data_IF_493746372676
#
_entry.id   IF_493746372676
#
_cell.length_a   1.000
_cell.length_b   1.000
_cell.length_c   1.000
_cell.angle_alpha   90.00
_cell.angle_beta   90.00
_cell.angle_gamma   90.00
#
_symmetry.space_group_name_H-M   'P 1'
#
loop_
_entity.id
_entity.type
_entity.pdbx_description
1 polymer ?
#
# COMPACT_ATOMS: atom_id res chain seq x y z
N UNK A 1 -18.96 7.06 -44.65
CA UNK A 1 -19.16 6.28 -43.11
C UNK A 1 -20.29 5.25 -43.62
N UNK A 2 -19.80 4.44 -44.41
CA UNK A 2 -21.25 3.38 -44.88
C UNK A 2 -20.75 1.98 -45.00
N UNK A 3 -19.75 1.49 -44.45
CA UNK A 3 -18.66 0.21 -44.76
C UNK A 3 -18.48 -1.14 -43.85
N UNK A 4 -19.56 -0.32 -42.53
CA UNK A 4 -19.37 -1.64 -41.56
C UNK A 4 -20.76 -1.97 -41.07
N UNK A 5 -21.97 -1.44 -41.65
CA UNK A 5 -22.89 -2.07 -40.65
C UNK A 5 -23.63 -3.30 -41.39
N UNK A 6 -22.87 -4.23 -42.57
CA UNK A 6 -23.44 -5.75 -42.69
C UNK A 6 -22.71 -6.29 -42.57
N UNK A 7 -21.61 -6.35 -41.62
CA UNK A 7 -20.10 -7.54 -41.59
C UNK A 7 -20.75 -8.56 -40.75
N UNK A 8 -20.79 -9.63 -41.54
CA UNK A 8 -21.40 -10.92 -41.31
C UNK A 8 -19.99 -11.71 -40.11
N UNK A 9 -19.99 -11.25 -38.53
CA UNK A 9 -19.08 -12.04 -37.77
C UNK A 9 -19.07 -13.29 -37.88
N UNK A 10 -20.22 -14.09 -38.11
CA UNK A 10 -20.45 -15.53 -38.17
C UNK A 10 -19.79 -16.40 -38.28
N UNK A 11 -18.72 -16.13 -39.50
CA UNK A 11 -18.30 -16.43 -40.68
C UNK A 11 -16.81 -16.18 -40.04
N UNK A 12 -16.14 -15.31 -39.17
CA UNK A 12 -14.92 -15.39 -38.47
C UNK A 12 -13.84 -16.25 -37.61
N UNK A 13 -15.27 -17.51 -37.54
CA UNK A 13 -14.13 -18.17 -36.62
C UNK A 13 -12.99 -19.01 -37.56
N UNK A 14 -13.27 -18.62 -38.93
CA UNK A 14 -11.77 -19.73 -39.95
C UNK A 14 -11.37 -18.82 -40.41
N UNK A 15 -10.75 -17.42 -40.38
CA UNK A 15 -10.69 -16.54 -40.38
C UNK A 15 -8.49 -17.11 -41.13
N UNK A 16 -8.08 -17.15 -42.19
CA UNK A 16 -7.01 -16.94 -43.08
C UNK A 16 -6.29 -15.83 -42.59
N UNK A 17 -4.78 -15.51 -42.99
CA UNK A 17 -4.25 -14.68 -43.25
C UNK A 17 -4.61 -13.25 -43.27
N UNK A 18 -5.92 -12.76 -44.33
CA UNK A 18 -6.53 -12.13 -44.77
C UNK A 18 -7.12 -11.48 -43.48
N UNK A 19 -7.93 -11.93 -42.63
CA UNK A 19 -8.44 -11.88 -41.41
C UNK A 19 -7.81 -10.45 -40.34
N UNK A 20 -6.41 -10.96 -40.27
CA UNK A 20 -5.46 -10.55 -39.25
C UNK A 20 -4.73 -9.23 -39.84
N UNK A 21 -5.10 -8.58 -40.69
CA UNK A 21 -5.44 -6.95 -41.45
C UNK A 21 -6.26 -6.21 -40.58
N UNK A 22 -7.25 -6.55 -40.69
CA UNK A 22 -8.62 -6.28 -40.21
C UNK A 22 -8.61 -5.84 -38.74
N UNK A 23 -7.74 -6.80 -37.79
CA UNK A 23 -7.91 -6.50 -36.54
C UNK A 23 -6.83 -4.99 -36.51
N UNK A 24 -6.22 -4.46 -36.98
CA UNK A 24 -5.49 -3.44 -37.03
C UNK A 24 -6.42 -2.25 -36.93
N UNK A 25 -7.22 -1.90 -37.60
CA UNK A 25 -8.66 -1.28 -37.70
C UNK A 25 -9.52 -0.76 -36.14
N UNK A 26 -9.22 0.05 -35.61
CA UNK A 26 -9.64 -0.10 -34.51
C UNK A 26 -11.65 0.36 -34.26
N UNK A 27 -12.15 0.66 -35.32
CA UNK A 27 -13.17 0.75 -35.57
C UNK A 27 -14.02 -0.71 -35.85
N UNK A 28 -13.01 -1.83 -36.39
CA UNK A 28 -12.99 -3.13 -36.84
C UNK A 28 -13.08 -3.86 -35.17
N UNK A 29 -11.65 -3.15 -34.47
CA UNK A 29 -11.87 -3.84 -33.01
C UNK A 29 -13.23 -3.30 -31.97
N UNK A 30 -13.60 -2.62 -31.90
CA UNK A 30 -14.93 -2.17 -31.16
C UNK A 30 -16.17 -2.51 -31.50
N UNK A 31 -16.44 -2.75 -32.66
CA UNK A 31 -17.82 -3.76 -33.29
C UNK A 31 -17.38 -5.30 -33.24
N UNK A 32 -16.26 -5.78 -33.30
CA UNK A 32 -15.87 -7.22 -33.21
C UNK A 32 -16.59 -7.47 -31.66
N UNK A 33 -16.03 -5.97 -30.82
CA UNK A 33 -16.51 -6.67 -29.02
C UNK A 33 -17.51 -6.20 -28.65
N UNK A 34 -18.27 -5.61 -29.64
CA UNK A 34 -19.77 -5.35 -29.32
C UNK A 34 -20.38 -6.67 -29.99
N UNK A 35 -19.75 -7.18 -30.88
CA UNK A 35 -20.98 -8.63 -31.22
C UNK A 35 -20.15 -9.81 -30.34
N UNK A 36 -18.86 -9.68 -29.71
CA UNK A 36 -18.69 -10.96 -29.07
C UNK A 36 -19.23 -10.64 -27.37
N UNK A 37 -19.61 -9.71 -27.29
CA UNK A 37 -20.48 -9.47 -25.83
C UNK A 37 -22.03 -9.88 -26.41
N UNK A 38 -22.63 -9.41 -27.36
CA UNK A 38 -23.78 -9.61 -27.77
C UNK A 38 -24.31 -11.52 -27.63
N UNK A 39 -23.08 -11.86 -28.30
CA UNK A 39 -23.35 -13.36 -27.93
C UNK A 39 -23.90 -14.25 -26.88
N UNK A 40 -24.95 -15.19 -27.19
CA UNK A 40 -25.20 -16.10 -25.66
C UNK A 40 -24.90 -16.82 -25.64
N UNK A 41 -23.46 -17.40 -26.51
CA UNK A 41 -22.30 -18.34 -26.31
C UNK A 41 -22.02 -18.40 -24.92
N UNK A 42 -21.17 -19.62 -24.57
CA UNK A 42 -20.57 -20.18 -23.73
C UNK A 42 -19.38 -19.38 -23.27
N UNK A 43 -18.92 -19.31 -21.89
CA UNK A 43 -17.60 -18.54 -21.80
C UNK A 43 -16.28 -18.53 -22.63
N UNK A 44 -16.03 -20.16 -22.75
CA UNK A 44 -14.85 -20.72 -23.65
C UNK A 44 -15.08 -20.02 -24.63
N UNK A 45 -16.06 -20.30 -25.75
CA UNK A 45 -16.15 -19.35 -26.82
C UNK A 45 -16.21 -18.09 -26.75
N UNK A 46 -16.63 -17.26 -26.52
CA UNK A 46 -16.40 -15.86 -26.06
C UNK A 46 -14.91 -15.75 -25.99
N UNK A 47 -14.07 -16.04 -25.03
CA UNK A 47 -13.31 -16.25 -24.48
C UNK A 47 -11.99 -16.33 -25.96
N UNK A 48 -11.99 -17.05 -26.97
CA UNK A 48 -11.60 -18.08 -28.06
C UNK A 48 -11.55 -16.43 -29.22
N UNK A 49 -13.21 -16.17 -28.94
CA UNK A 49 -13.13 -14.75 -29.91
C UNK A 49 -12.35 -13.92 -29.32
N UNK A 50 -12.34 -13.36 -28.27
CA UNK A 50 -11.46 -12.22 -27.53
C UNK A 50 -9.89 -12.27 -27.81
N UNK A 51 -9.31 -13.70 -27.81
CA UNK A 51 -8.60 -13.74 -27.92
C UNK A 51 -7.85 -13.14 -29.24
N UNK A 52 -8.62 -13.59 -30.36
CA UNK A 52 -8.03 -13.08 -31.09
C UNK A 52 -7.80 -11.38 -31.58
N UNK A 53 -9.31 -10.81 -31.18
CA UNK A 53 -9.04 -9.19 -30.69
C UNK A 53 -7.91 -8.75 -29.84
N UNK A 54 -7.58 -9.92 -29.08
CA UNK A 54 -6.79 -9.17 -28.16
C UNK A 54 -4.96 -9.35 -28.75
N UNK A 55 -4.99 -10.04 -29.59
CA UNK A 55 -4.02 -9.96 -30.75
C UNK A 55 -3.60 -9.10 -31.41
N UNK A 56 -5.15 -8.49 -31.96
CA UNK A 56 -5.00 -7.67 -32.85
C UNK A 56 -4.78 -6.10 -32.22
N UNK A 57 -4.60 -6.07 -30.91
CA UNK A 57 -4.70 -5.06 -29.99
C UNK A 57 -3.25 -4.82 -29.37
N UNK A 58 -2.64 -5.94 -29.67
CA UNK A 58 -0.85 -6.31 -29.25
C UNK A 58 -0.16 -5.58 -30.66
N UNK A 59 -0.91 -6.32 -31.44
CA UNK A 59 0.01 -5.89 -33.00
C UNK A 59 0.11 -4.55 -33.40
N UNK A 60 -0.61 -3.62 -32.80
CA UNK A 60 -0.99 -1.65 -33.24
C UNK A 60 -0.39 -1.62 -31.86
N UNK A 61 -0.32 -2.12 -30.93
CA UNK A 61 0.11 -1.68 -29.32
C UNK A 61 -0.65 -0.63 -28.58
N UNK A 62 -1.73 -1.15 -28.86
CA UNK A 62 -2.93 0.06 -28.59
C UNK A 62 -3.11 0.14 -26.95
N UNK A 63 -3.33 0.70 -26.37
CA UNK A 63 -3.51 0.92 -24.80
C UNK A 63 -4.07 2.20 -24.45
N UNK A 64 -5.22 2.03 -24.49
CA UNK A 64 -6.31 3.31 -24.48
C UNK A 64 -7.47 2.57 -23.15
N UNK A 65 -8.52 3.03 -22.48
CA UNK A 65 -8.97 2.33 -22.13
C UNK A 65 -10.08 1.05 -22.87
N UNK A 66 -10.14 1.50 -24.05
CA UNK A 66 -10.87 -0.06 -24.61
C UNK A 66 -10.25 -1.02 -24.29
N UNK A 67 -8.68 -1.05 -25.00
CA UNK A 67 -7.42 -2.44 -24.16
C UNK A 67 -7.70 -2.87 -22.76
N UNK A 68 -7.77 -2.00 -21.82
CA UNK A 68 -8.71 -2.69 -20.70
C UNK A 68 -9.81 -3.04 -20.36
N UNK A 69 -10.67 -2.47 -21.21
CA UNK A 69 -12.02 -3.03 -21.60
C UNK A 69 -11.67 -4.73 -21.59
N UNK A 70 -11.37 -4.75 -22.59
CA UNK A 70 -11.53 -6.33 -23.43
C UNK A 70 -10.15 -6.68 -22.49
N UNK A 71 -9.72 -6.47 -21.85
CA UNK A 71 -8.91 -7.42 -20.97
C UNK A 71 -9.56 -7.80 -19.93
N UNK A 72 -10.29 -7.16 -19.31
CA UNK A 72 -11.23 -7.25 -18.35
C UNK A 72 -12.18 -8.33 -18.66
N UNK A 73 -12.94 -7.90 -19.94
CA UNK A 73 -14.09 -8.75 -19.81
C UNK A 73 -13.15 -10.55 -19.92
N UNK A 74 -12.21 -10.16 -20.93
CA UNK A 74 -11.22 -11.47 -20.95
C UNK A 74 -11.39 -12.34 -19.30
N UNK A 75 -10.62 -11.44 -18.64
CA UNK A 75 -10.46 -11.92 -17.30
C UNK A 75 -11.49 -12.48 -16.98
N UNK A 76 -12.91 -11.89 -16.78
CA UNK A 76 -13.86 -12.51 -16.12
C UNK A 76 -14.30 -13.66 -16.82
N UNK A 77 -14.66 -13.52 -18.24
CA UNK A 77 -14.98 -14.66 -18.91
C UNK A 77 -14.07 -16.16 -18.50
N UNK A 78 -12.93 -15.63 -18.46
CA UNK A 78 -11.79 -17.05 -18.02
C UNK A 78 -11.82 -17.21 -16.85
N UNK A 79 -12.45 -16.66 -15.59
CA UNK A 79 -12.71 -17.01 -14.66
C UNK A 79 -13.90 -17.80 -14.55
N UNK A 80 -14.91 -17.25 -15.36
CA UNK A 80 -16.30 -18.44 -15.18
C UNK A 80 -15.79 -19.18 -16.11
N UNK A 81 -15.22 -19.93 -16.43
CA UNK A 81 -14.58 -20.69 -17.65
C UNK A 81 -13.68 -21.95 -16.83
N UNK A 82 -12.98 -20.99 -15.89
CA UNK A 82 -11.64 -21.78 -14.80
C UNK A 82 -10.49 -22.20 -15.90
N UNK A 83 -10.25 -20.83 -17.03
CA UNK A 83 -8.96 -21.02 -17.86
C UNK A 83 -8.13 -20.32 -17.23
N UNK A 84 -7.00 -21.27 -16.44
CA UNK A 84 -5.96 -20.27 -16.03
C UNK A 84 -4.81 -19.84 -16.80
N UNK A 85 -4.50 -20.53 -17.90
CA UNK A 85 -3.69 -19.86 -18.34
C UNK A 85 -4.57 -18.14 -19.07
N UNK A 86 -5.30 -18.22 -19.43
CA UNK A 86 -6.03 -16.96 -20.22
C UNK A 86 -6.10 -15.95 -18.95
N UNK A 87 -6.25 -15.92 -17.78
CA UNK A 87 -6.49 -15.32 -16.71
C UNK A 87 -5.22 -15.58 -16.52
N UNK A 88 -4.04 -15.70 -16.71
CA UNK A 88 -2.80 -14.94 -16.45
C UNK A 88 -2.47 -14.25 -17.70
N UNK A 89 -2.53 -14.60 -19.20
CA UNK A 89 -2.68 -13.45 -20.01
C UNK A 89 -3.11 -11.79 -19.77
N UNK A 90 -4.21 -12.13 -19.23
CA UNK A 90 -5.29 -10.99 -19.31
C UNK A 90 -4.92 -10.60 -18.23
N UNK A 91 -4.00 -11.08 -17.32
CA UNK A 91 -3.50 -10.05 -15.83
C UNK A 91 -2.47 -9.48 -16.41
N UNK A 92 -1.62 -9.94 -17.09
CA UNK A 92 -0.28 -9.64 -17.32
C UNK A 92 -0.39 -8.16 -18.13
N UNK A 93 -1.28 -8.45 -19.11
CA UNK A 93 -1.41 -7.29 -19.92
C UNK A 93 -2.40 -6.08 -18.83
N UNK A 94 -3.56 -6.24 -18.56
CA UNK A 94 -3.93 -4.69 -17.55
C UNK A 94 -3.13 -4.55 -16.56
N UNK A 95 -1.67 -4.96 -16.00
CA UNK A 95 -1.04 -4.42 -15.03
C UNK A 95 -0.16 -3.36 -15.92
N UNK A 96 0.40 -3.91 -17.26
CA UNK A 96 0.99 -3.23 -18.57
C UNK A 96 0.51 -2.29 -18.80
N UNK A 97 -0.99 -2.48 -18.87
CA UNK A 97 -1.83 -1.26 -19.78
C UNK A 97 -2.35 -0.34 -18.66
N UNK A 98 -2.36 -0.26 -17.12
CA UNK A 98 -2.62 0.90 -16.06
C UNK A 98 -1.61 1.22 -15.43
N UNK A 99 -1.85 2.73 -15.15
CA UNK A 99 -1.16 3.38 -13.98
C UNK A 99 -1.72 3.33 -12.87
N UNK A 100 -3.02 3.27 -12.25
CA UNK A 100 -3.91 3.12 -11.08
C UNK A 100 -4.20 1.96 -10.68
N UNK A 101 -3.54 1.89 -9.71
CA UNK A 101 -3.73 0.32 -9.12
C UNK A 101 -4.82 0.07 -7.95
N UNK A 102 -6.35 0.78 -8.11
CA UNK A 102 -7.79 0.79 -7.50
C UNK A 102 -8.11 -0.27 -8.59
N UNK A 103 -7.84 -0.74 -9.47
CA UNK A 103 -8.92 -1.99 -10.26
C UNK A 103 -8.24 -3.46 -9.81
N UNK A 104 -6.71 -3.31 -9.48
CA UNK A 104 -6.43 -4.36 -8.86
C UNK A 104 -7.14 -5.54 -7.71
N UNK A 105 -8.09 -4.24 -6.88
CA UNK A 105 -8.61 -4.63 -5.87
C UNK A 105 -9.55 -5.34 -6.32
N UNK A 106 -10.56 -4.68 -7.40
CA UNK A 106 -11.56 -5.28 -7.88
C UNK A 106 -11.38 -7.06 -8.54
N UNK A 107 -10.36 -6.99 -8.82
CA UNK A 107 -9.72 -8.38 -9.39
C UNK A 107 -9.89 -9.24 -8.43
N UNK A 108 -9.65 -8.65 -7.52
CA UNK A 108 -9.14 -9.54 -5.84
C UNK A 108 -10.43 -10.02 -5.11
N UNK A 109 -11.86 -8.69 -5.56
CA UNK A 109 -13.06 -9.32 -5.09
C UNK A 109 -13.47 -10.43 -5.78
N UNK A 110 -13.75 -10.31 -7.18
CA UNK A 110 -13.95 -11.23 -8.19
C UNK A 110 -13.77 -12.63 -8.18
N UNK A 111 -12.08 -12.76 -7.86
CA UNK A 111 -11.43 -14.01 -6.85
C UNK A 111 -11.80 -14.51 -5.84
N UNK A 112 -12.56 -14.00 -4.82
CA UNK A 112 -13.09 -14.26 -3.60
C UNK A 112 -14.39 -14.36 -3.49
N UNK A 113 -15.08 -13.99 -4.71
CA UNK A 113 -16.74 -13.97 -4.46
C UNK A 113 -17.24 -15.42 -5.24
N UNK A 114 -16.29 -16.11 -6.04
CA UNK A 114 -16.93 -17.15 -6.90
C UNK A 114 -17.11 -18.53 -6.03
N UNK A 115 -17.14 -18.91 -5.34
CA UNK A 115 -17.17 -20.28 -4.28
C UNK A 115 -17.26 -21.77 -5.30
N UNK A 116 -15.75 -21.84 -6.55
CA UNK A 116 -15.55 -22.88 -6.49
C UNK A 116 -14.24 -22.59 -7.47
N UNK A 117 -13.26 -23.35 -6.16
CA UNK A 117 -11.82 -23.16 -6.75
C UNK A 117 -11.00 -24.08 -6.01
N UNK A 118 -11.26 -25.38 -7.10
CA UNK A 118 -10.69 -26.60 -6.39
C UNK A 118 -9.81 -27.02 -7.53
N UNK A 119 -8.99 -25.92 -8.42
CA UNK A 119 -7.78 -25.71 -8.92
C UNK A 119 -6.67 -24.49 -8.22
N UNK A 120 -7.44 -23.84 -6.94
CA UNK A 120 -6.85 -22.58 -6.86
C UNK A 120 -5.68 -22.11 -6.30
N UNK A 121 -5.17 -23.22 -5.90
CA UNK A 121 -3.68 -23.59 -5.10
C UNK A 121 -2.38 -23.26 -5.79
N UNK A 122 -2.99 -23.63 -7.45
CA UNK A 122 -1.86 -23.88 -8.67
C UNK A 122 -1.53 -22.41 -8.80
N UNK A 123 -3.30 -21.79 -9.10
CA UNK A 123 -3.38 -20.37 -9.90
C UNK A 123 -2.93 -19.56 -8.75
N UNK A 124 -3.10 -19.24 -7.60
CA UNK A 124 -3.09 -18.29 -6.55
C UNK A 124 -0.81 -18.69 -6.47
N UNK A 125 -0.59 -19.93 -6.49
CA UNK A 125 0.85 -19.74 -6.58
C UNK A 125 1.57 -18.97 -7.25
N UNK A 126 1.03 -19.20 -8.85
CA UNK A 126 1.52 -18.64 -10.44
C UNK A 126 1.31 -17.32 -9.92
N UNK A 127 -0.17 -16.95 -9.42
CA UNK A 127 -0.54 -15.26 -9.53
C UNK A 127 0.68 -14.25 -8.40
N UNK A 128 0.74 -15.06 -7.18
CA UNK A 128 2.06 -14.96 -6.71
C UNK A 128 2.99 -14.63 -7.01
N UNK A 129 3.53 -15.85 -7.92
CA UNK A 129 5.01 -15.39 -8.44
C UNK A 129 4.90 -14.56 -9.69
N UNK A 130 4.13 -14.35 -10.54
CA UNK A 130 3.72 -13.30 -11.29
C UNK A 130 3.97 -11.82 -10.36
N UNK A 131 3.10 -11.26 -9.51
CA UNK A 131 3.34 -10.37 -8.13
C UNK A 131 4.19 -10.18 -7.75
N UNK A 132 4.79 -11.17 -7.27
CA UNK A 132 6.52 -11.47 -6.62
C UNK A 132 7.37 -10.88 -7.64
N UNK A 133 7.62 -11.37 -9.29
CA UNK A 133 8.20 -10.60 -10.19
C UNK A 133 8.13 -9.37 -10.28
N UNK A 134 7.13 -8.06 -10.45
CA UNK A 134 6.15 -6.95 -10.21
C UNK A 134 6.94 -6.53 -8.93
N UNK A 135 8.13 -5.90 -9.16
CA UNK A 135 8.68 -4.89 -7.67
C UNK A 135 8.16 -5.20 -6.69
N UNK A 136 8.69 -5.31 -5.56
CA UNK A 136 8.75 -5.63 -4.17
C UNK A 136 7.69 -4.39 -3.81
N UNK A 137 7.23 -2.98 -3.81
CA UNK A 137 7.04 -2.16 -3.81
C UNK A 137 5.52 -1.95 -4.06
N UNK A 138 4.60 -2.71 -4.89
CA UNK A 138 3.51 -2.75 -5.36
C UNK A 138 3.18 -3.80 -4.53
N UNK A 139 3.73 -4.93 -3.89
CA UNK A 139 3.32 -5.82 -3.61
C UNK A 139 3.31 -5.41 -1.96
N UNK A 140 3.99 -4.29 -0.98
CA UNK A 140 3.97 -4.13 0.04
C UNK A 140 2.09 -2.80 0.17
N UNK A 141 2.07 -2.28 -1.02
CA UNK A 141 1.35 -1.08 -0.98
C UNK A 141 -0.23 -1.68 -1.00
N UNK A 142 -0.36 -3.22 -1.44
CA UNK A 142 -1.61 -3.70 -1.83
C UNK A 142 -1.88 -4.20 -0.55
N UNK A 143 -0.78 -4.58 0.54
CA UNK A 143 -1.07 -4.88 1.70
C UNK A 143 -1.77 -3.92 2.87
N UNK A 144 -2.10 -2.68 2.49
CA UNK A 144 -2.02 -1.01 3.25
C UNK A 144 -3.70 -0.83 2.91
N UNK A 145 -4.54 -1.74 3.45
CA UNK A 145 -5.84 -0.82 3.71
C UNK A 145 -6.91 -2.17 4.50
N UNK A 146 -6.52 -2.30 5.83
CA UNK A 146 -8.41 -2.33 6.79
C UNK A 146 -8.62 -3.38 6.00
N UNK A 147 -8.59 -4.49 5.30
CA UNK A 147 -9.41 -5.52 4.84
C UNK A 147 -9.06 -7.06 5.11
N UNK A 148 -10.39 -7.62 5.28
CA UNK A 148 -10.55 -9.40 5.69
C UNK A 148 -9.60 -10.36 5.42
N UNK A 149 -8.70 -9.97 4.70
CA UNK A 149 -7.61 -10.86 4.13
C UNK A 149 -7.36 -11.67 5.52
N UNK A 150 -6.54 -11.39 6.49
CA UNK A 150 -6.09 -11.73 7.96
C UNK A 150 -7.20 -12.33 8.11
N UNK A 151 -8.49 -12.35 8.34
CA UNK A 151 -9.86 -13.04 8.67
C UNK A 151 -10.03 -14.25 7.75
N UNK A 152 -9.70 -13.97 6.84
CA UNK A 152 -9.33 -15.11 5.09
C UNK A 152 -8.70 -16.46 5.72
N UNK A 153 -7.16 -15.69 6.29
CA UNK A 153 -6.06 -16.04 6.18
C UNK A 153 -6.46 -16.86 7.89
N UNK A 154 -7.06 -16.54 9.15
CA UNK A 154 -7.65 -17.51 10.03
C UNK A 154 -8.26 -18.60 9.23
N UNK A 155 -9.42 -18.13 9.06
CA UNK A 155 -10.33 -19.14 8.88
C UNK A 155 -10.20 -20.05 7.75
N UNK A 156 -8.90 -19.67 6.82
CA UNK A 156 -8.39 -21.77 6.60
C UNK A 156 -7.36 -21.88 7.09
N UNK A 157 -6.37 -21.38 8.05
CA UNK A 157 -5.61 -22.25 9.34
C UNK A 157 -7.24 -22.79 10.39
N UNK A 158 -7.59 -22.12 10.48
CA UNK A 158 -9.05 -22.99 11.47
C UNK A 158 -10.08 -24.00 10.77
N UNK A 159 -9.86 -23.86 9.37
CA UNK A 159 -10.88 -25.36 8.89
C UNK A 159 -10.58 -26.87 8.84
N UNK A 160 -10.84 -27.21 9.78
CA UNK A 160 -10.62 -28.87 9.89
C UNK A 160 -11.17 -29.87 8.86
N UNK A 161 -10.58 -30.19 7.31
CA UNK A 161 -11.20 -31.17 6.88
C UNK A 161 -9.80 -31.97 6.57
N UNK A 162 -10.74 -33.51 6.86
CA UNK A 162 -9.26 -34.59 6.79
C UNK A 162 -8.70 -34.96 5.45
N UNK A 163 -7.41 -35.25 5.56
CA UNK A 163 -6.39 -35.25 4.57
C UNK A 163 -6.70 -37.11 3.38
N UNK A 164 -7.09 -37.00 2.47
CA UNK A 164 -6.63 -38.12 1.59
C UNK A 164 -5.64 -39.17 2.06
N UNK A 165 -5.92 -40.49 1.56
CA UNK A 165 -4.75 -41.27 2.41
C UNK A 165 -3.68 -41.64 1.48
N UNK A 166 -2.43 -41.50 1.85
CA UNK A 166 -0.83 -41.39 1.09
C UNK A 166 -0.46 -42.71 0.42
N UNK A 167 -0.25 -42.43 -0.53
CA UNK A 167 0.62 -44.03 -0.82
C UNK A 167 2.32 -44.10 -0.94
N UNK A 168 2.44 -45.19 -0.58
CA UNK A 168 3.97 -45.42 0.55
C UNK A 168 5.22 -44.82 -0.43
N UNK A 169 5.14 -44.84 -1.73
CA UNK A 169 6.70 -44.35 -2.22
C UNK A 169 6.48 -42.47 -2.31
N UNK A 170 5.52 -41.68 -1.60
CA UNK A 170 5.16 -40.39 -2.18
C UNK A 170 5.73 -39.49 -0.48
N UNK A 171 5.57 -41.01 0.71
CA UNK A 171 5.94 -41.10 2.07
C UNK A 171 7.44 -40.80 2.22
N UNK A 172 8.38 -41.06 0.96
CA UNK A 172 9.83 -41.09 1.62
C UNK A 172 10.55 -39.63 1.35
N UNK A 173 9.91 -39.46 -0.34
CA UNK A 173 10.91 -38.36 -0.79
C UNK A 173 10.14 -37.05 -0.48
N UNK A 174 8.74 -37.05 0.13
CA UNK A 174 8.55 -36.09 0.92
C UNK A 174 8.75 -35.90 2.34
N UNK A 175 9.37 -36.74 3.09
CA UNK A 175 9.99 -37.20 4.66
C UNK A 175 11.46 -36.39 4.12
N UNK A 176 12.19 -36.18 2.84
CA UNK A 176 13.15 -36.10 2.94
C UNK A 176 13.61 -34.59 2.34
N UNK A 177 12.13 -34.26 1.17
CA UNK A 177 12.42 -32.40 0.92
C UNK A 177 11.97 -32.03 2.26
N UNK A 178 10.99 -32.35 3.48
CA UNK A 178 10.60 -31.81 4.39
C UNK A 178 11.51 -31.71 5.63
N UNK A 179 12.51 -32.75 5.33
CA UNK A 179 13.58 -32.69 6.91
C UNK A 179 14.59 -31.41 5.73
N UNK A 180 14.84 -31.39 4.75
CA UNK A 180 16.19 -30.73 4.47
C UNK A 180 15.41 -29.16 4.73
N UNK A 181 13.91 -28.90 4.27
CA UNK A 181 13.52 -27.31 4.31
C UNK A 181 13.44 -27.13 5.54
N UNK A 182 13.10 -28.40 6.90
CA UNK A 182 12.51 -27.82 8.29
C UNK A 182 14.56 -27.69 8.77
N UNK A 183 15.32 -28.64 8.15
CA UNK A 183 16.78 -28.13 8.72
C UNK A 183 17.07 -26.83 7.68
N UNK A 184 16.99 -26.43 6.88
CA UNK A 184 17.51 -24.91 6.34
C UNK A 184 16.33 -23.80 6.58
N UNK A 185 15.20 -24.11 7.34
CA UNK A 185 14.76 -23.07 7.85
C UNK A 185 15.32 -23.04 9.63
N UNK A 186 15.56 -23.76 9.97
CA UNK A 186 16.03 -24.02 11.66
C UNK A 186 17.61 -22.77 11.55
N UNK A 187 18.30 -22.73 10.41
CA UNK A 187 19.61 -22.30 9.76
C UNK A 187 19.52 -20.94 9.40
N UNK A 188 18.24 -20.70 8.84
CA UNK A 188 17.86 -19.51 8.62
C UNK A 188 17.19 -18.52 9.66
N UNK A 189 16.46 -19.21 10.77
CA UNK A 189 15.90 -18.35 11.59
C UNK A 189 16.28 -17.32 12.67
N UNK A 190 17.42 -17.75 13.11
CA UNK A 190 18.30 -16.83 14.04
C UNK A 190 18.85 -15.27 13.13
N UNK A 191 19.16 -15.84 11.70
CA UNK A 191 20.08 -14.62 10.59
C UNK A 191 18.03 -14.00 10.46
N UNK A 192 17.07 -14.43 10.72
CA UNK A 192 15.70 -13.53 10.47
C UNK A 192 15.53 -12.68 11.72
N UNK A 193 15.76 -13.52 13.07
CA UNK A 193 15.53 -13.14 14.01
C UNK A 193 16.81 -11.52 14.52
N UNK A 194 17.51 -11.80 13.89
CA UNK A 194 19.05 -10.61 13.98
C UNK A 194 18.84 -9.55 12.64
N UNK A 195 18.02 -9.93 11.95
CA UNK A 195 17.48 -8.52 10.79
C UNK A 195 16.37 -7.97 11.51
N UNK A 196 15.26 -8.49 11.95
CA UNK A 196 14.52 -7.85 12.96
C UNK A 196 14.64 -7.25 14.30
N UNK A 197 15.54 -7.59 15.00
CA UNK A 197 16.14 -7.04 16.18
C UNK A 197 17.41 -5.89 15.67
N UNK A 198 17.77 -5.55 14.55
CA UNK A 198 18.74 -5.07 14.03
C UNK A 198 17.94 -3.83 13.77
N UNK A 199 16.73 -3.73 12.83
CA UNK A 199 15.92 -2.59 12.24
C UNK A 199 14.93 -1.98 13.56
N UNK A 200 14.45 -3.00 14.59
CA UNK A 200 13.65 -2.81 15.77
C UNK A 200 14.60 -1.99 16.82
N UNK A 201 15.86 -1.90 16.68
CA UNK A 201 16.88 -0.86 17.45
C UNK A 201 16.81 0.25 16.64
N UNK A 202 17.06 0.27 15.24
CA UNK A 202 17.28 1.20 14.53
C UNK A 202 16.35 2.38 14.58
N UNK A 203 14.83 1.54 14.50
CA UNK A 203 13.54 1.86 14.64
C UNK A 203 13.60 2.85 15.71
N UNK A 204 13.80 2.25 17.18
CA UNK A 204 13.58 2.65 18.41
C UNK A 204 14.36 3.98 18.58
N UNK A 205 15.32 3.52 18.06
CA UNK A 205 16.66 5.02 18.44
C UNK A 205 16.51 5.74 17.17
N UNK A 206 15.78 5.79 16.36
CA UNK A 206 15.76 6.99 15.48
C UNK A 206 14.45 7.60 15.53
N UNK A 207 13.25 6.59 15.91
CA UNK A 207 11.66 7.50 15.67
C UNK A 207 11.53 7.54 17.02
N UNK A 208 12.16 7.25 18.17
CA UNK A 208 11.72 7.81 19.14
C UNK A 208 13.25 8.30 20.32
N UNK A 209 12.45 9.68 21.11
CA UNK A 209 13.80 9.49 21.79
C UNK A 209 13.11 10.51 23.12
N UNK A 210 13.76 9.70 24.23
CA UNK A 210 13.57 10.72 25.84
C UNK A 210 14.20 11.83 25.97
N UNK A 211 13.78 12.67 26.35
CA UNK A 211 13.71 14.18 26.54
C UNK A 211 13.65 14.64 28.18
N UNK A 212 14.69 14.69 28.92
CA UNK A 212 14.40 15.49 30.41
C UNK A 212 14.48 17.15 30.08
N UNK A 213 13.21 17.67 30.67
CA UNK A 213 12.24 18.96 30.22
C UNK A 213 13.29 19.86 31.42
N UNK A 214 13.84 20.83 31.25
CA UNK A 214 14.99 21.62 32.06
C UNK A 214 14.44 22.79 31.92
N UNK A 215 13.33 23.70 32.46
CA UNK A 215 12.76 25.18 32.15
C UNK A 215 11.33 25.32 32.84
N UNK A 216 11.06 26.61 32.66
CA UNK A 216 9.52 27.14 32.94
C UNK A 216 9.12 27.75 31.52
N UNK A 217 9.63 27.76 30.80
CA UNK A 217 8.48 27.92 29.35
C UNK A 217 7.35 27.26 28.55
N UNK A 218 7.15 26.22 29.38
CA UNK A 218 6.16 25.33 29.27
C UNK A 218 5.15 25.13 30.36
N UNK A 219 5.27 26.03 31.37
CA UNK A 219 4.51 25.63 32.29
C UNK A 219 2.88 26.60 32.29
N UNK A 220 2.00 25.87 33.27
CA UNK A 220 1.67 25.11 33.64
C UNK A 220 2.08 23.77 33.04
N UNK A 221 1.55 23.24 31.54
CA UNK A 221 1.49 22.25 30.97
C UNK A 221 2.73 21.08 31.33
N UNK A 222 4.33 21.54 31.44
CA UNK A 222 5.32 20.72 31.57
C UNK A 222 5.89 21.64 33.03
N UNK A 223 6.13 20.71 33.74
CA UNK A 223 6.93 20.87 35.15
C UNK A 223 6.51 21.84 35.65
N UNK A 224 4.96 21.86 36.40
CA UNK A 224 4.10 22.44 37.13
C UNK A 224 4.65 23.24 38.32
N UNK A 225 5.48 22.10 38.76
CA UNK A 225 5.99 22.76 40.10
C UNK A 225 7.05 23.57 39.86
N UNK A 226 6.73 24.42 40.62
CA UNK A 226 7.61 25.86 40.59
C UNK A 226 9.22 25.59 41.25
N UNK A 227 9.50 24.24 41.94
CA UNK A 227 10.55 24.41 43.17
C UNK A 227 11.26 23.36 41.84
N UNK A 228 11.29 22.91 40.79
CA UNK A 228 11.85 22.17 39.86
C UNK A 228 12.74 21.15 40.66
N UNK A 229 12.34 20.68 41.72
CA UNK A 229 12.68 19.54 42.30
C UNK A 229 13.26 18.38 41.01
N UNK A 230 11.73 17.81 40.43
CA UNK A 230 11.13 17.00 39.38
C UNK A 230 11.06 17.25 37.94
N UNK A 231 11.62 16.75 36.94
CA UNK A 231 11.80 17.28 35.52
C UNK A 231 10.30 16.22 35.24
N UNK A 232 9.48 16.97 33.93
CA UNK A 232 9.40 15.87 33.04
C UNK A 232 10.10 15.54 32.28
N UNK A 233 10.12 13.85 32.18
CA UNK A 233 10.68 13.08 31.15
C UNK A 233 9.40 12.51 29.78
N UNK A 234 9.45 13.40 28.34
CA UNK A 234 8.62 13.79 27.38
C UNK A 234 9.34 12.80 26.44
N UNK A 235 8.28 11.37 25.54
CA UNK A 235 8.69 11.15 24.97
C UNK A 235 8.51 11.80 23.34
N UNK A 236 9.88 12.06 22.49
CA UNK A 236 9.54 12.45 21.19
C UNK A 236 9.11 11.72 19.75
N UNK A 237 8.26 12.15 19.56
CA UNK A 237 8.54 11.33 18.08
C UNK A 237 8.76 12.18 17.16
N UNK A 238 9.85 11.33 16.35
CA UNK A 238 10.72 12.48 15.11
C UNK A 238 10.60 11.49 13.84
N UNK A 239 9.75 10.53 13.73
CA UNK A 239 9.40 10.25 12.65
C UNK A 239 7.69 10.47 11.93
N UNK A 240 7.37 11.56 12.32
CA UNK A 240 6.08 11.92 12.13
C UNK A 240 6.37 13.00 10.50
N UNK A 241 5.91 12.73 9.57
CA UNK A 241 5.44 13.97 8.74
C UNK A 241 5.15 15.00 8.89
N UNK A 242 5.73 16.35 8.24
CA UNK A 242 5.57 17.57 8.31
C UNK A 242 4.20 17.65 8.19
N UNK A 243 3.02 16.99 7.56
CA UNK A 243 1.28 16.87 7.12
C UNK A 243 0.74 16.99 8.77
N UNK A 244 1.53 16.02 9.66
CA UNK A 244 0.81 15.73 10.83
C UNK A 244 0.89 16.13 11.74
N UNK A 245 1.81 17.58 12.27
CA UNK A 245 1.58 18.80 13.15
C UNK A 245 0.51 19.64 13.06
N UNK A 246 -0.13 20.19 14.27
CA UNK A 246 -1.19 20.46 14.36
C UNK A 246 -1.45 21.69 15.18
N UNK A 247 -2.31 22.52 15.23
CA UNK A 247 -2.52 23.77 16.28
C UNK A 247 -2.25 23.58 17.49
N UNK A 248 -1.30 23.38 18.42
CA UNK A 248 -1.33 23.04 20.00
C UNK A 248 -0.28 22.36 20.23
N UNK A 249 0.19 21.60 18.94
CA UNK A 249 1.00 20.43 19.58
C UNK A 249 2.52 20.84 20.21
N UNK A 250 2.64 20.07 20.85
CA UNK A 250 3.94 20.41 22.02
C UNK A 250 5.40 19.79 20.85
N UNK A 251 6.06 20.64 20.45
CA UNK A 251 6.98 19.74 19.75
C UNK A 251 8.88 20.59 20.08
N UNK A 252 9.83 19.54 19.75
CA UNK A 252 10.98 19.99 20.46
C UNK A 252 11.82 20.72 18.67
N UNK A 253 12.24 21.47 18.69
CA UNK A 253 12.93 22.16 17.51
C UNK A 253 14.51 23.17 18.35
N UNK A 254 15.34 23.08 17.39
CA UNK A 254 16.53 24.40 17.32
C UNK A 254 16.16 25.46 17.28
N UNK A 255 15.66 26.37 17.90
CA UNK A 255 15.71 27.66 17.69
C UNK A 255 16.74 28.49 17.07
N UNK A 256 16.48 29.36 15.99
CA UNK A 256 17.12 30.49 15.48
C UNK A 256 18.50 30.92 15.72
N UNK A 257 17.66 30.95 17.45
CA UNK A 257 18.64 32.27 18.51
C UNK A 257 19.87 31.50 19.05
N UNK A 258 19.41 30.21 19.09
CA UNK A 258 20.67 29.21 19.52
C UNK A 258 20.22 27.56 18.96
N UNK A 259 21.02 27.95 17.43
CA UNK A 259 21.08 26.40 17.05
C UNK A 259 21.38 25.17 17.88
N UNK A 260 22.73 25.15 18.57
CA UNK A 260 23.14 24.20 19.78
C UNK A 260 21.85 24.00 20.70
N UNK A 261 20.90 24.58 21.03
CA UNK A 261 20.01 24.16 22.47
C UNK A 261 19.03 23.37 21.92
N UNK A 262 18.33 22.71 22.58
CA UNK A 262 16.62 21.75 21.73
C UNK A 262 15.65 23.15 22.53
N UNK A 263 14.98 23.49 22.07
CA UNK A 263 13.76 23.99 22.91
C UNK A 263 12.37 23.11 22.99
N UNK A 264 12.03 23.60 23.87
CA UNK A 264 10.01 22.92 23.37
C UNK A 264 9.42 23.97 23.73
N UNK A 265 8.39 23.93 22.60
CA UNK A 265 7.31 24.83 22.69
C UNK A 265 6.02 24.45 21.54
N UNK A 266 4.88 24.79 21.89
CA UNK A 266 3.65 24.80 21.79
C UNK A 266 3.56 25.11 20.22
N UNK A 267 2.60 24.77 19.30
CA UNK A 267 2.46 25.30 17.76
C UNK A 267 1.52 26.46 17.98
N UNK A 268 1.85 27.66 17.88
CA UNK A 268 0.38 28.41 17.66
C UNK A 268 0.07 28.71 16.16
N UNK A 269 0.44 28.37 15.78
CA UNK A 269 0.02 28.57 13.89
C UNK A 269 1.07 27.82 13.21
N UNK A 270 -0.01 27.38 12.04
CA UNK A 270 0.68 26.71 11.26
C UNK A 270 0.17 27.47 9.87
N UNK A 271 0.85 26.77 8.30
CA UNK A 271 0.79 27.57 7.13
C UNK A 271 -1.09 28.64 7.28
N UNK A 272 -0.67 29.50 6.40
CA UNK A 272 -2.13 30.32 6.53
C UNK A 272 -2.74 30.50 7.53
N UNK A 273 -2.70 30.76 8.84
CA UNK A 273 -2.83 31.17 10.23
C UNK A 273 -2.54 32.39 10.47
N UNK A 274 -3.13 33.47 11.12
CA UNK A 274 -3.02 34.47 11.43
C UNK A 274 -2.46 34.73 12.52
N UNK A 275 -1.36 34.71 13.52
CA UNK A 275 -0.58 35.13 14.67
C UNK A 275 0.22 36.37 15.05
N UNK A 276 -0.55 36.91 15.97
CA UNK A 276 0.47 38.22 16.13
C UNK A 276 0.09 39.44 15.01
N UNK A 277 -0.62 39.52 13.84
CA UNK A 277 -0.85 40.08 12.89
C UNK A 277 -0.06 39.62 11.57
N UNK A 278 0.96 38.64 11.98
CA UNK A 278 1.54 38.41 10.52
C UNK A 278 0.92 36.63 10.04
N UNK A 279 0.60 36.77 9.11
CA UNK A 279 0.68 35.25 7.86
C UNK A 279 1.84 34.31 8.52
N UNK A 280 1.88 33.14 9.03
CA UNK A 280 2.09 32.15 8.75
C UNK A 280 2.63 31.30 7.27
N UNK A 281 3.97 31.44 6.39
CA UNK A 281 4.37 31.16 5.59
C UNK A 281 4.04 29.63 5.52
N UNK A 282 4.32 29.14 4.10
CA UNK A 282 4.52 27.43 3.50
C UNK A 282 5.88 27.49 3.96
N UNK A 283 5.92 25.98 4.95
CA UNK A 283 6.78 25.00 5.47
C UNK A 283 7.50 25.88 6.63
N UNK A 284 6.53 27.25 7.28
CA UNK A 284 7.00 27.47 8.66
C UNK A 284 5.95 26.84 9.03
N UNK A 285 6.21 27.47 10.97
CA UNK A 285 5.25 27.04 12.18
C UNK A 285 5.30 28.61 12.81
N UNK A 286 4.61 29.02 13.56
CA UNK A 286 4.70 29.82 14.70
C UNK A 286 4.39 29.10 15.85
N UNK A 287 5.48 29.03 16.86
CA UNK A 287 5.85 28.56 18.17
C UNK A 287 5.98 29.49 19.75
N UNK A 288 4.78 29.20 20.50
CA UNK A 288 5.21 29.85 21.87
C UNK A 288 5.27 28.60 23.04
N UNK A 289 5.59 29.09 24.33
CA UNK A 289 6.01 28.95 25.14
C UNK A 289 4.40 29.23 25.97
N UNK A 290 3.93 28.05 26.68
CA UNK A 290 2.58 28.35 27.65
C UNK A 290 2.88 29.67 28.41
N UNK A 291 4.18 29.45 29.36
CA UNK A 291 4.25 30.60 29.98
C UNK A 291 5.28 31.51 29.43
N UNK A 292 4.25 33.23 28.92
CA UNK A 292 4.88 34.08 28.50
C UNK A 292 5.87 34.97 29.09
N UNK A 293 6.32 34.90 30.06
CA UNK A 293 7.40 35.97 30.32
C UNK A 293 8.80 35.06 30.70
N UNK A 294 8.57 33.91 30.41
CA UNK A 294 9.73 33.08 30.77
C UNK A 294 9.97 32.53 29.58
N UNK A 295 9.14 32.76 28.49
CA UNK A 295 9.57 31.92 27.04
C UNK A 295 10.28 33.03 26.17
N UNK A 296 11.76 32.77 25.34
CA UNK A 296 11.82 33.13 24.32
C UNK A 296 11.60 31.92 23.06
N UNK A 297 10.64 32.62 21.76
CA UNK A 297 9.73 32.38 21.32
C UNK A 297 9.71 32.64 20.00
N UNK A 298 8.57 32.36 19.13
CA UNK A 298 8.56 33.45 18.00
C UNK A 298 8.01 34.80 18.01
N UNK A 299 7.70 34.88 19.07
CA UNK A 299 7.43 36.79 19.49
C UNK A 299 8.51 37.60 19.05
N UNK A 300 9.59 36.61 19.71
CA UNK A 300 11.09 37.36 19.55
C UNK A 300 11.81 37.10 18.53
N UNK A 301 11.92 36.07 17.88
CA UNK A 301 12.57 35.26 16.81
C UNK A 301 11.82 35.13 15.36
N UNK A 302 10.45 35.40 15.58
CA UNK A 302 9.33 34.85 14.52
C UNK A 302 9.08 33.88 14.10
N UNK A 303 8.34 33.08 12.98
CA UNK A 303 7.89 31.66 12.55
C UNK A 303 9.20 30.85 12.51
N UNK A 304 8.93 30.10 12.40
CA UNK A 304 10.31 28.75 12.33
C UNK A 304 9.80 27.36 11.30
N UNK A 305 11.22 27.48 10.49
CA UNK A 305 11.13 26.43 9.49
C UNK A 305 10.57 24.87 10.16
N UNK A 306 9.80 24.33 9.65
CA UNK A 306 9.30 22.90 10.19
C UNK A 306 10.52 21.96 9.77
N UNK A 307 10.99 22.55 8.77
CA UNK A 307 12.68 21.64 9.08
C UNK A 307 13.64 21.65 10.47
N UNK A 308 13.37 22.76 11.43
CA UNK A 308 14.56 22.74 12.34
C UNK A 308 13.24 22.02 13.68
N UNK A 309 12.16 21.10 13.14
CA UNK A 309 11.36 20.51 14.50
C UNK A 309 12.22 19.24 14.54
N UNK A 310 12.81 18.59 15.54
CA UNK A 310 13.32 16.99 16.39
C UNK A 310 12.14 16.45 15.85
N UNK A 311 11.30 17.12 16.69
CA UNK A 311 10.05 15.54 16.74
C UNK A 311 8.81 16.62 17.64
N UNK A 312 7.32 15.71 17.25
CA UNK A 312 6.35 15.93 18.75
C UNK A 312 6.78 15.25 19.78
N UNK A 313 6.45 15.95 20.92
CA UNK A 313 5.67 15.57 21.81
C UNK A 313 4.43 14.43 22.39
N UNK A 314 4.36 13.46 22.78
CA UNK A 314 3.52 12.77 22.56
C UNK A 314 2.76 11.75 23.75
N UNK A 315 3.59 11.92 25.16
CA UNK A 315 3.80 11.82 26.20
C UNK A 315 4.41 11.82 27.15
N UNK A 316 4.12 12.66 28.34
CA UNK A 316 4.74 12.40 29.77
C UNK A 316 4.85 11.21 30.31
N UNK A 317 6.50 10.76 29.86
CA UNK A 317 6.77 9.35 31.14
C UNK A 317 6.98 9.52 32.77
N UNK A 318 7.87 10.54 32.83
CA UNK A 318 8.19 10.59 34.18
C UNK A 318 7.65 12.16 34.13
N UNK A 319 7.34 12.20 35.74
CA UNK A 319 7.02 11.42 36.88
C UNK A 319 6.28 10.35 36.84
N UNK A 320 6.14 9.15 37.47
CA UNK A 320 4.94 8.33 36.94
C UNK A 320 3.54 8.34 37.63
N UNK A 321 3.61 9.44 38.35
CA UNK A 321 1.99 10.46 38.73
C UNK A 321 1.61 11.01 37.68
N UNK A 322 2.65 11.99 37.00
CA UNK A 322 2.10 12.94 35.82
C UNK A 322 2.29 12.05 34.74
N UNK A 323 2.02 10.92 34.15
CA UNK A 323 1.76 10.14 33.09
C UNK A 323 1.25 10.21 31.99
N UNK A 324 1.03 11.12 31.38
CA UNK A 324 -0.17 11.24 30.17
C UNK A 324 0.38 11.15 29.17
N UNK A 325 -0.79 11.44 27.58
CA UNK A 325 -0.60 11.08 26.35
C UNK A 325 -0.86 13.07 26.33
N UNK A 326 -0.11 13.31 25.39
CA UNK A 326 -0.21 14.75 24.92
C UNK A 326 -1.22 15.04 23.90
#
# INVERSE_FOLDING_TARGET
>A
MTEYHHMDFRHLGSLSRSGQTEFKDWKFQEKYYEFVCSQPDAADNKLLLLRKLRQGLVAVDRRDLFAVAVYKKSLDLAIESENVDEIGVSLSRLVELDTDYAELYQIHQVLTHKRVLHPATQLIKRLQRILYQLNYIAFYRLLDASSGYTRLLLALLTSRQPLPPRTRRQTLLGKFQGAVIHSMNKRIRPLRALGILSVSYYFVHNCYSLVSIKGRSMQPTLNPDSNMLTSDHLILNKWLPYSHYKLGDIVALRPPDNPNKVAIKRIAGLWGDLVNGTYVDRGHCYVQGDESFHSIDSRQYGQVSLGTLIGKGVAIVYPLDRMQLL
#
